data_IF_297809528563
#
_entry.id   IF_297809528563
#
_cell.length_a   1.000
_cell.length_b   1.000
_cell.length_c   1.000
_cell.angle_alpha   90.00
_cell.angle_beta   90.00
_cell.angle_gamma   90.00
#
_symmetry.space_group_name_H-M   'P 1'
#
loop_
_entity.id
_entity.type
_entity.pdbx_description
1 polymer ?
#
# COMPACT_ATOMS: atom_id res chain seq x y z
N UNK A 1 22.09 28.51 -56.26
CA UNK A 1 20.93 27.52 -56.07
C UNK A 1 21.35 26.01 -56.37
N UNK A 2 21.37 24.94 -55.09
CA UNK A 2 20.76 24.79 -53.42
C UNK A 2 21.47 24.26 -52.98
N UNK A 3 21.74 24.58 -51.32
CA UNK A 3 22.12 23.76 -50.15
C UNK A 3 21.70 22.74 -50.06
N UNK A 4 22.53 21.33 -50.44
CA UNK A 4 21.82 20.06 -49.66
C UNK A 4 21.95 19.70 -48.02
N UNK A 5 20.99 20.15 -47.21
CA UNK A 5 20.46 20.04 -46.05
C UNK A 5 21.33 18.53 -45.53
N UNK A 6 21.86 18.41 -44.46
CA UNK A 6 22.48 17.65 -43.88
C UNK A 6 21.26 17.38 -42.99
N UNK A 7 20.54 16.15 -42.78
CA UNK A 7 19.53 15.84 -42.00
C UNK A 7 20.19 14.48 -41.37
N UNK A 8 21.17 14.56 -40.29
CA UNK A 8 21.46 13.22 -39.17
C UNK A 8 20.31 13.50 -38.59
N UNK A 9 19.03 12.99 -38.63
CA UNK A 9 18.50 12.88 -37.46
C UNK A 9 17.86 11.34 -37.00
N UNK A 10 18.91 11.07 -36.06
CA UNK A 10 18.27 9.55 -35.88
C UNK A 10 16.86 9.99 -34.70
N UNK A 11 16.20 9.29 -35.32
CA UNK A 11 15.08 8.83 -34.46
C UNK A 11 15.43 8.10 -33.61
N UNK A 12 15.82 7.68 -32.57
CA UNK A 12 16.18 7.04 -30.85
C UNK A 12 14.08 6.63 -30.78
N UNK A 13 13.77 5.56 -31.41
CA UNK A 13 12.43 5.15 -30.26
C UNK A 13 12.61 5.25 -29.29
N UNK A 14 11.79 5.70 -27.95
CA UNK A 14 11.73 5.73 -26.80
C UNK A 14 11.26 4.26 -26.80
N UNK A 15 11.58 2.62 -26.57
CA UNK A 15 10.68 1.99 -26.07
C UNK A 15 10.36 2.13 -24.98
N UNK A 16 8.90 2.23 -24.63
CA UNK A 16 8.72 2.39 -23.28
C UNK A 16 8.71 0.59 -23.76
N UNK A 17 9.52 0.45 -22.75
CA UNK A 17 8.92 -0.95 -21.84
C UNK A 17 7.87 -0.59 -20.82
N UNK A 18 6.68 -0.57 -21.07
CA UNK A 18 6.06 -1.00 -20.19
C UNK A 18 6.10 -2.30 -19.60
N UNK A 19 6.85 -2.16 -18.41
CA UNK A 19 7.25 -3.32 -17.24
C UNK A 19 5.22 -3.59 -17.17
N UNK A 20 5.61 -4.75 -17.62
CA UNK A 20 4.05 -5.39 -17.42
C UNK A 20 3.71 -5.24 -16.03
N UNK A 21 2.96 -4.17 -15.26
CA UNK A 21 2.07 -4.43 -13.75
C UNK A 21 0.95 -5.63 -14.09
N UNK A 22 1.45 -6.53 -15.19
CA UNK A 22 0.03 -7.53 -15.08
C UNK A 22 0.25 -8.79 -13.94
N UNK A 23 0.34 -8.32 -12.26
CA UNK A 23 -0.14 -9.36 -11.98
C UNK A 23 -1.55 -8.38 -10.38
N UNK A 24 -2.55 -9.05 -11.16
CA UNK A 24 -3.71 -9.17 -10.08
C UNK A 24 -3.06 -8.78 -8.63
N UNK A 25 -3.58 -7.48 -8.08
CA UNK A 25 -2.95 -7.58 -6.40
C UNK A 25 -3.42 -8.48 -5.80
N UNK A 26 -1.85 -9.34 -5.14
CA UNK A 26 -2.01 -10.61 -4.41
C UNK A 26 -1.32 -10.49 -3.20
N UNK A 27 -1.05 -8.99 -3.14
CA UNK A 27 -0.60 -8.45 -2.06
C UNK A 27 -1.31 -7.24 -1.45
N UNK A 28 -1.49 -6.67 -0.45
CA UNK A 28 -2.33 -5.45 0.53
C UNK A 28 -1.64 -4.33 -0.57
N UNK A 29 -0.30 -4.38 -0.68
CA UNK A 29 0.71 -3.61 -1.42
C UNK A 29 0.49 -2.67 -2.75
N UNK A 30 -0.14 -3.53 -3.74
CA UNK A 30 -0.92 -3.21 -5.04
C UNK A 30 -2.16 -2.81 -5.05
N UNK A 31 -2.58 -3.23 -3.54
CA UNK A 31 -4.39 -2.58 -3.87
C UNK A 31 -4.58 -1.01 -3.06
N UNK A 32 -3.33 -0.19 -2.76
CA UNK A 32 -3.12 0.66 -2.42
C UNK A 32 -2.48 1.69 -3.04
N UNK A 33 -3.10 3.06 -2.90
CA UNK A 33 -2.13 4.26 -3.82
C UNK A 33 -2.46 5.05 -3.05
N UNK A 34 -1.08 6.42 -3.74
CA UNK A 34 -0.88 7.53 -2.92
C UNK A 34 -0.36 8.23 -4.41
N UNK A 35 -0.53 9.29 -4.73
CA UNK A 35 0.23 10.37 -5.02
C UNK A 35 1.84 10.32 -4.70
N UNK A 36 2.68 10.19 -5.23
CA UNK A 36 4.21 10.05 -5.33
C UNK A 36 4.92 9.03 -4.13
N UNK A 37 3.38 7.99 -3.82
CA UNK A 37 4.13 7.07 -2.94
C UNK A 37 4.48 5.67 -3.75
N UNK A 38 5.88 5.26 -3.46
CA UNK A 38 6.15 3.77 -3.98
C UNK A 38 5.51 2.38 -3.55
N UNK A 39 5.63 1.10 -3.34
CA UNK A 39 5.46 0.50 -3.17
C UNK A 39 6.41 -0.02 -1.55
N UNK A 40 7.63 0.67 -1.95
CA UNK A 40 7.76 0.95 -0.36
C UNK A 40 7.27 1.96 0.80
N UNK A 41 7.14 2.46 0.29
CA UNK A 41 6.22 3.58 1.19
C UNK A 41 4.94 3.12 1.78
N UNK A 42 4.18 2.33 0.90
CA UNK A 42 3.03 1.33 0.80
C UNK A 42 3.25 0.58 2.00
N UNK A 43 4.36 -0.32 1.81
CA UNK A 43 4.55 -1.56 2.79
C UNK A 43 5.08 -0.84 4.31
N UNK A 44 5.29 0.61 4.31
CA UNK A 44 5.95 1.26 5.51
C UNK A 44 4.86 1.17 6.44
N UNK A 45 3.55 2.43 5.33
CA UNK A 45 2.56 2.40 5.81
C UNK A 45 1.56 1.77 6.19
N UNK A 46 1.13 0.45 6.01
CA UNK A 46 0.33 -0.92 6.63
C UNK A 46 1.56 -1.69 7.64
N UNK A 47 2.96 -1.37 7.58
CA UNK A 47 3.36 -2.05 8.66
C UNK A 47 3.34 -1.24 9.70
N UNK A 48 3.38 0.15 10.04
CA UNK A 48 3.20 1.15 10.67
C UNK A 48 1.83 1.62 11.09
N UNK A 49 0.71 0.92 10.78
CA UNK A 49 -0.60 1.20 10.36
C UNK A 49 -0.95 -0.43 11.80
N UNK A 50 -0.37 -1.38 11.62
CA UNK A 50 -0.15 -2.14 12.59
C UNK A 50 -0.20 -3.58 12.05
N UNK A 51 -0.32 -3.34 10.37
CA UNK A 51 0.42 -5.14 9.92
C UNK A 51 1.52 -5.78 10.12
N UNK A 52 0.71 -6.89 10.52
CA UNK A 52 1.72 -7.93 10.66
C UNK A 52 2.85 -7.68 9.64
N UNK A 53 2.86 -8.14 8.64
CA UNK A 53 3.62 -8.35 7.24
C UNK A 53 2.33 -7.11 6.23
N UNK A 54 3.43 -6.84 5.17
CA UNK A 54 2.50 -5.92 4.03
C UNK A 54 2.53 -6.80 3.04
N UNK A 55 1.96 -8.39 3.11
CA UNK A 55 1.47 -9.59 2.26
C UNK A 55 0.55 -9.73 2.59
N UNK A 56 -1.23 -9.86 2.13
CA UNK A 56 -2.25 -10.24 2.94
C UNK A 56 -2.09 -12.00 2.84
N UNK A 57 -1.52 -12.28 1.99
CA UNK A 57 -1.64 -13.86 2.23
C UNK A 57 -0.62 -14.63 2.90
N UNK A 58 0.01 -13.65 4.02
CA UNK A 58 1.10 -13.84 4.84
C UNK A 58 0.31 -14.83 6.35
N UNK A 59 0.69 -15.75 6.98
CA UNK A 59 -0.12 -16.70 7.76
C UNK A 59 0.03 -15.74 9.28
N UNK A 60 0.81 -14.77 9.41
CA UNK A 60 0.40 -13.74 10.47
C UNK A 60 -0.63 -12.55 10.36
N UNK A 61 -0.91 -12.48 9.10
CA UNK A 61 -1.93 -11.40 9.03
C UNK A 61 -3.39 -12.48 8.82
N UNK A 62 -3.21 -13.73 9.00
CA UNK A 62 -4.19 -14.61 8.80
C UNK A 62 -4.89 -14.48 10.47
N UNK A 63 -3.95 -13.97 11.75
CA UNK A 63 -4.55 -13.77 12.92
C UNK A 63 -5.23 -13.03 13.83
N UNK A 64 -5.61 -11.88 12.40
CA UNK A 64 -5.73 -10.27 12.32
C UNK A 64 -7.38 -10.69 12.69
N UNK A 65 -7.95 -9.99 14.00
CA UNK A 65 -9.29 -10.17 13.54
C UNK A 65 -9.96 -8.99 12.62
N UNK A 66 -11.51 -8.87 12.49
CA UNK A 66 -11.98 -8.43 11.44
C UNK A 66 -12.08 -6.97 11.96
N UNK A 67 -11.69 -6.27 13.34
CA UNK A 67 -11.76 -4.92 13.12
C UNK A 67 -10.76 -4.60 13.78
N UNK A 68 -9.51 -5.47 13.62
CA UNK A 68 -8.01 -5.37 13.22
C UNK A 68 -7.09 -4.81 11.96
N UNK A 69 -8.16 -5.71 10.97
CA UNK A 69 -8.48 -5.41 9.55
C UNK A 69 -8.53 -3.77 9.26
N UNK A 70 -10.14 -3.42 9.38
CA UNK A 70 -10.89 -2.73 9.74
C UNK A 70 -10.29 -0.84 10.36
N UNK A 71 -8.92 -1.31 11.46
CA UNK A 71 -8.31 0.01 11.91
C UNK A 71 -6.98 -0.16 10.96
N UNK A 72 -6.49 -1.07 10.39
CA UNK A 72 -5.43 -1.31 9.29
C UNK A 72 -6.04 -0.52 8.23
N UNK A 73 -6.79 -0.42 7.70
CA UNK A 73 -7.36 0.23 6.60
C UNK A 73 -7.90 1.46 6.84
N UNK A 74 -8.52 1.62 7.84
CA UNK A 74 -9.11 2.90 8.42
C UNK A 74 -7.77 3.96 8.50
N UNK A 75 -6.74 3.66 9.27
CA UNK A 75 -4.99 4.32 9.31
C UNK A 75 -4.51 4.84 8.21
N UNK A 76 -5.07 3.83 6.86
CA UNK A 76 -4.08 3.54 6.00
C UNK A 76 -4.90 5.05 4.81
N UNK A 77 -6.46 4.70 5.41
CA UNK A 77 -6.85 5.77 4.69
C UNK A 77 -7.03 7.40 5.07
N UNK A 78 -6.70 7.61 6.43
CA UNK A 78 -6.10 8.43 7.24
C UNK A 78 -4.76 9.36 6.90
N UNK A 79 -3.98 8.34 6.38
CA UNK A 79 -2.72 8.58 5.87
C UNK A 79 -2.83 9.21 4.89
N UNK A 80 -4.01 8.93 4.06
CA UNK A 80 -4.06 9.42 2.79
C UNK A 80 -3.84 8.79 1.26
N UNK A 81 -4.05 7.23 2.06
CA UNK A 81 -4.14 6.36 0.89
C UNK A 81 -5.31 6.25 0.55
N UNK A 82 -5.39 5.37 -0.92
CA UNK A 82 -6.60 5.04 -1.44
C UNK A 82 -6.67 3.79 -1.51
N UNK A 83 -8.16 2.84 -1.28
CA UNK A 83 -7.66 1.80 -1.74
C UNK A 83 -8.63 1.33 -3.37
N UNK A 84 -7.67 0.77 -4.15
CA UNK A 84 -8.42 0.61 -5.26
C UNK A 84 -10.09 0.39 -5.27
N UNK A 85 -10.77 -0.47 -4.40
CA UNK A 85 -12.24 -0.67 -4.45
C UNK A 85 -13.01 0.03 -2.96
N UNK A 86 -12.32 1.32 -2.77
CA UNK A 86 -13.13 2.00 -1.76
C UNK A 86 -14.72 2.06 -2.45
N UNK A 87 -14.53 2.45 -3.43
CA UNK A 87 -15.94 2.74 -3.65
C UNK A 87 -17.39 1.64 -3.28
N UNK A 88 -16.79 0.38 -2.44
CA UNK A 88 -17.52 -1.03 -2.20
C UNK A 88 -18.09 -0.37 -0.86
N UNK A 89 -17.58 0.82 -0.01
CA UNK A 89 -17.97 1.44 0.98
C UNK A 89 -17.24 0.45 2.11
N UNK A 90 -15.99 -0.59 1.99
CA UNK A 90 -15.13 -0.57 2.86
C UNK A 90 -15.31 -0.98 4.16
N UNK A 91 -14.96 -1.62 5.05
CA UNK A 91 -14.93 -2.59 6.16
C UNK A 91 -16.53 -1.96 6.41
N UNK A 92 -16.25 -0.62 7.14
CA UNK A 92 -17.02 -0.67 8.20
C UNK A 92 -18.81 -0.36 7.38
N UNK A 93 -18.67 -0.47 6.65
CA UNK A 93 -20.01 -0.78 5.44
C UNK A 93 -20.05 -2.73 5.55
N UNK A 94 -18.95 -3.04 4.69
CA UNK A 94 -19.20 -4.53 4.63
C UNK A 94 -19.78 -5.16 5.82
N UNK A 95 -18.94 -4.99 7.49
CA UNK A 95 -19.13 -5.63 8.41
C UNK A 95 -20.21 -4.63 9.61
N UNK A 96 -20.66 -4.18 9.09
CA UNK A 96 -21.94 -3.22 9.63
C UNK A 96 -22.44 -3.71 10.97
N UNK A 97 -23.21 -4.79 10.26
CA UNK A 97 -23.56 -5.73 11.42
C UNK A 97 -23.00 -6.47 12.98
N UNK A 98 -21.65 -6.57 12.53
CA UNK A 98 -20.73 -6.63 13.66
C UNK A 98 -20.54 -5.72 14.60
N UNK A 99 -20.93 -4.30 14.09
CA UNK A 99 -20.75 -3.23 15.40
C UNK A 99 -19.16 -2.86 15.55
N UNK A 100 -18.21 -3.08 14.70
CA UNK A 100 -16.89 -3.20 15.23
C UNK A 100 -16.66 -1.84 15.55
N UNK A 101 -15.58 -2.25 16.45
CA UNK A 101 -15.37 -1.14 17.71
C UNK A 101 -14.73 0.34 16.69
N UNK A 102 -13.99 -0.05 15.54
CA UNK A 102 -13.35 0.98 15.04
C UNK A 102 -14.55 2.11 14.43
N UNK A 103 -15.52 1.11 13.72
CA UNK A 103 -16.19 1.60 13.19
C UNK A 103 -17.63 2.77 13.71
N UNK A 104 -17.38 2.70 15.34
CA UNK A 104 -18.50 3.54 15.97
C UNK A 104 -17.93 4.72 15.65
N UNK A 105 -19.18 5.80 15.46
CA UNK A 105 -19.09 7.38 16.31
C UNK A 105 -17.52 7.57 17.21
N UNK A 106 -17.17 8.40 17.11
CA UNK A 106 -16.08 8.49 17.87
C UNK A 106 -14.61 7.55 18.18
N UNK A 107 -14.97 6.50 17.54
CA UNK A 107 -13.53 5.71 17.47
C UNK A 107 -12.09 6.65 17.07
N UNK A 108 -11.35 6.48 17.70
CA UNK A 108 -10.07 6.88 17.71
C UNK A 108 -9.32 6.51 16.32
N UNK A 109 -8.87 6.18 15.27
CA UNK A 109 -7.83 5.84 14.29
C UNK A 109 -6.46 5.85 14.46
N UNK A 110 -5.89 5.02 14.62
CA UNK A 110 -4.82 5.28 15.62
C UNK A 110 -3.83 5.75 13.74
N UNK A 111 -2.95 6.40 14.39
CA UNK A 111 -1.71 6.85 13.60
C UNK A 111 -0.89 6.10 13.19
N UNK A 112 0.06 6.44 11.92
CA UNK A 112 1.50 5.94 11.72
C UNK A 112 2.24 5.55 12.60
N UNK A 113 3.05 4.67 12.83
CA UNK A 113 4.29 4.67 13.89
C UNK A 113 5.27 3.62 13.10
N UNK A 114 6.39 4.69 13.25
CA UNK A 114 7.67 3.84 12.84
C UNK A 114 7.91 2.75 14.12
N UNK A 115 7.63 3.10 15.15
CA UNK A 115 8.48 2.01 16.38
C UNK A 115 7.14 1.08 15.98
N UNK A 116 5.98 0.85 16.01
CA UNK A 116 5.11 -0.33 15.55
C UNK A 116 5.84 -1.18 14.18
N UNK A 117 6.02 -0.10 12.83
CA UNK A 117 6.83 -0.75 11.75
C UNK A 117 7.73 -1.57 12.46
N UNK A 118 9.00 -1.15 12.45
CA UNK A 118 10.39 -1.63 12.87
C UNK A 118 10.20 -3.00 13.56
N UNK A 119 8.66 -3.18 14.76
CA UNK A 119 8.66 -4.22 15.71
C UNK A 119 7.72 -5.03 15.48
N UNK A 120 7.25 -5.00 14.03
CA UNK A 120 6.52 -5.69 13.17
C UNK A 120 7.10 -7.15 13.12
N UNK A 121 6.50 -8.43 12.94
CA UNK A 121 7.01 -9.67 12.59
C UNK A 121 7.65 -9.09 11.23
N UNK A 122 7.37 -8.92 10.68
CA UNK A 122 8.04 -9.04 8.73
C UNK A 122 9.33 -8.23 9.43
N UNK A 123 9.81 -7.34 9.92
CA UNK A 123 10.92 -6.33 10.33
C UNK A 123 11.81 -7.16 10.99
N UNK A 124 10.69 -7.75 12.16
CA UNK A 124 11.97 -8.44 12.80
C UNK A 124 12.59 -9.73 12.21
N UNK A 125 12.08 -10.41 11.32
CA UNK A 125 12.65 -11.49 10.21
C UNK A 125 13.50 -10.70 9.62
N UNK A 126 12.93 -9.83 8.93
CA UNK A 126 13.72 -9.10 7.28
C UNK A 126 14.35 -7.97 7.29
N UNK A 127 15.15 -7.62 8.70
CA UNK A 127 16.33 -6.23 8.96
C UNK A 127 16.45 -5.73 8.05
N UNK A 128 17.08 -6.01 6.86
CA UNK A 128 17.61 -5.68 5.31
C UNK A 128 16.64 -5.05 4.75
N UNK A 129 15.69 -5.47 4.66
CA UNK A 129 14.49 -5.09 3.64
C UNK A 129 13.99 -3.56 4.11
N UNK A 130 13.77 -2.77 2.49
CA UNK A 130 13.41 -1.53 2.52
C UNK A 130 12.77 -0.81 3.27
N UNK A 131 11.48 -1.72 3.24
CA UNK A 131 10.25 -1.11 4.49
C UNK A 131 10.66 -1.18 5.82
N UNK A 132 12.26 -1.69 5.88
CA UNK A 132 12.84 -1.96 7.30
C UNK A 132 13.78 -0.74 7.95
N UNK A 133 14.25 -0.10 6.82
CA UNK A 133 15.28 0.71 7.37
C UNK A 133 14.39 2.08 7.89
N UNK A 134 15.12 2.19 8.65
CA UNK A 134 14.50 4.03 9.91
C UNK A 134 13.80 4.72 9.14
#
# INVERSE_FOLDING_TARGET
MKQTLKLLGAVTLLGIAGCQFNKTPTSSIGAWEKPGADFTEIGKALLECGMPTPYDTDPENRKLSINAWATIHACMVQSGFHYENEHEGGWCYTFRAENLPICRPGAVIPKRSVKKRLNSPFCKKYKNAPECQP
#
